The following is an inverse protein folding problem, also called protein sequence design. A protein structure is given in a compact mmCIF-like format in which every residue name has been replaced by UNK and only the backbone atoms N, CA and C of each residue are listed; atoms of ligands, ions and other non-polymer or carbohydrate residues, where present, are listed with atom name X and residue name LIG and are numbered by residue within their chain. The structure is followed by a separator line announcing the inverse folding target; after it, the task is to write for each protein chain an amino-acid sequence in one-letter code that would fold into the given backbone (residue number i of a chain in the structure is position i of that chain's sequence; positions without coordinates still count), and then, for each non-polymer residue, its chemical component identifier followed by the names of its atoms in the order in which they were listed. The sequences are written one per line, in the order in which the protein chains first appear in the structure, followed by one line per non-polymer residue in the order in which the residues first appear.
data_IF_537105843663
#
_entry.id   IF_537105843663
#
_cell.length_a   1.000
_cell.length_b   1.000
_cell.length_c   1.000
_cell.angle_alpha   90.00
_cell.angle_beta   90.00
_cell.angle_gamma   90.00
#
_symmetry.space_group_name_H-M   'P 1'
#
loop_
_entity.id
_entity.type
_entity.pdbx_description
1 polymer ?
#
# COMPACT_ATOMS: atom_id res chain seq x y z
N UNK A 1 18.93 0.11 7.75
CA UNK A 1 18.37 -0.71 7.78
C UNK A 1 17.33 -0.35 6.57
N UNK A 2 15.79 -0.87 6.03
CA UNK A 2 15.35 -1.02 4.81
C UNK A 2 14.48 0.46 4.70
N UNK A 3 14.43 1.06 5.71
CA UNK A 3 13.41 2.55 5.60
C UNK A 3 14.92 3.20 5.40
N UNK A 4 16.11 2.93 5.76
CA UNK A 4 17.46 3.80 5.53
C UNK A 4 17.86 3.43 3.99
N UNK A 5 17.64 2.47 3.64
CA UNK A 5 18.04 2.10 1.99
C UNK A 5 17.06 2.57 1.15
N UNK A 6 15.60 2.28 1.35
CA UNK A 6 14.58 3.06 0.39
C UNK A 6 14.71 4.51 0.21
N UNK A 7 14.87 5.37 1.58
CA UNK A 7 14.86 6.65 1.84
C UNK A 7 16.60 7.16 0.56
N UNK A 8 17.27 6.12 0.51
CA UNK A 8 18.64 5.86 -0.48
C UNK A 8 18.67 6.47 -1.64
N UNK A 9 18.22 4.94 -2.28
CA UNK A 9 18.24 4.62 -3.42
C UNK A 9 16.63 4.74 -3.81
N UNK A 10 15.83 4.75 -3.42
CA UNK A 10 14.49 5.19 -4.20
C UNK A 10 13.82 6.13 -3.21
N UNK A 11 14.32 7.36 -3.32
CA UNK A 11 14.35 8.93 -2.93
C UNK A 11 12.65 9.49 -3.35
N UNK A 12 11.68 8.86 -4.41
CA UNK A 12 10.76 8.92 -4.87
C UNK A 12 9.36 8.40 -4.34
N UNK A 13 9.91 7.59 -3.48
CA UNK A 13 8.99 6.50 -2.40
C UNK A 13 8.65 7.64 -1.64
N UNK A 14 7.07 8.01 -1.31
CA UNK A 14 6.51 8.83 -0.31
C UNK A 14 6.67 7.66 0.80
N UNK A 15 6.72 8.74 1.80
CA UNK A 15 6.76 8.01 3.41
C UNK A 15 5.43 8.74 4.18
N UNK A 16 4.52 7.66 4.53
CA UNK A 16 3.43 8.01 5.15
C UNK A 16 3.80 7.59 6.95
N UNK A 17 3.70 8.50 7.75
CA UNK A 17 3.24 7.57 8.94
C UNK A 17 1.73 7.81 9.86
N UNK A 18 0.68 6.56 10.05
CA UNK A 18 -0.37 6.10 10.21
C UNK A 18 -0.22 5.64 11.66
N UNK A 19 -1.54 5.70 12.01
CA UNK A 19 -1.90 5.35 13.67
C UNK A 19 -3.14 4.18 13.18
N UNK A 20 -2.87 2.69 13.67
CA UNK A 20 -3.64 1.80 13.91
C UNK A 20 -5.39 2.28 13.71
N UNK A 21 -6.21 1.40 12.98
CA UNK A 21 -7.74 1.76 13.21
C UNK A 21 -8.44 3.22 12.83
N UNK A 22 -6.99 3.50 11.71
CA UNK A 22 -8.08 5.43 11.40
C UNK A 22 -7.51 4.76 9.66
N UNK A 23 -8.35 5.42 9.23
CA UNK A 23 -8.14 5.69 7.38
C UNK A 23 -7.56 7.34 7.35
N UNK A 24 -6.21 6.68 6.77
CA UNK A 24 -5.43 8.13 6.42
C UNK A 24 -5.52 8.52 4.90
N UNK A 25 -5.45 9.27 4.15
CA UNK A 25 -5.13 9.93 2.82
C UNK A 25 -3.75 9.56 2.71
N UNK A 26 -3.29 8.76 1.64
CA UNK A 26 -1.99 8.71 1.06
C UNK A 26 -1.97 9.54 -0.03
N UNK A 27 -0.95 10.70 0.19
CA UNK A 27 -0.50 11.34 -1.06
C UNK A 27 0.25 10.36 -1.65
N UNK A 28 -0.39 10.05 -3.04
CA UNK A 28 0.50 9.26 -4.21
C UNK A 28 0.38 9.71 -5.42
N UNK A 29 1.46 10.20 -5.97
CA UNK A 29 1.53 10.76 -7.72
C UNK A 29 1.03 9.93 -8.44
N UNK A 30 0.26 10.31 -9.75
CA UNK A 30 0.51 9.38 -10.62
C UNK A 30 1.23 8.47 -11.55
N UNK A 31 1.97 8.63 -10.97
CA UNK A 31 3.55 7.85 -11.89
C UNK A 31 4.32 7.25 -10.53
N UNK A 32 3.92 7.42 -8.97
CA UNK A 32 4.37 6.90 -8.24
C UNK A 32 4.07 5.43 -8.33
N UNK A 33 4.64 4.07 -8.23
CA UNK A 33 4.56 3.23 -8.20
C UNK A 33 4.59 2.01 -6.92
N UNK A 34 4.46 3.51 -5.94
CA UNK A 34 5.02 2.60 -4.59
C UNK A 34 4.70 3.55 -3.64
N UNK A 35 4.11 3.77 -2.46
CA UNK A 35 4.36 4.34 -1.02
C UNK A 35 4.44 3.86 -0.10
N UNK A 36 5.41 3.77 1.28
CA UNK A 36 5.75 3.03 2.17
C UNK A 36 5.04 4.22 3.14
N UNK A 37 4.55 2.94 3.98
CA UNK A 37 3.63 3.18 5.12
C UNK A 37 4.25 2.92 6.78
N UNK A 38 4.33 3.35 7.67
CA UNK A 38 4.73 3.10 9.02
C UNK A 38 3.32 2.96 9.63
N UNK A 39 3.73 1.79 10.39
CA UNK A 39 2.59 1.77 11.67
C UNK A 39 3.36 1.74 12.72
N UNK A 40 3.19 3.08 13.33
CA UNK A 40 4.12 3.49 14.48
C UNK A 40 5.86 2.81 14.50
N UNK A 41 6.32 2.31 15.26
CA UNK A 41 7.05 1.53 15.51
C UNK A 41 7.02 -0.01 15.29
N UNK A 42 5.93 -0.76 14.68
CA UNK A 42 5.79 -2.01 15.02
C UNK A 42 5.99 -2.76 13.31
N UNK A 43 5.63 -1.90 12.20
CA UNK A 43 5.65 -2.52 11.23
C UNK A 43 5.41 -1.63 10.34
N UNK A 44 6.51 -1.76 8.95
CA UNK A 44 6.35 -0.96 7.73
C UNK A 44 5.28 -1.98 6.72
N UNK A 45 5.41 -1.37 5.38
CA UNK A 45 3.75 -1.88 4.64
C UNK A 45 4.51 -1.18 3.42
N UNK A 46 4.38 -1.60 2.21
CA UNK A 46 4.52 -1.13 1.02
C UNK A 46 2.97 -1.09 0.61
N UNK A 47 2.35 0.08 0.03
CA UNK A 47 1.06 0.00 -0.81
C UNK A 47 1.95 0.14 -2.24
N UNK A 48 1.73 -1.05 -3.13
CA UNK A 48 2.50 -1.24 -4.61
C UNK A 48 0.86 -0.63 -5.37
N UNK A 49 1.49 -0.14 -6.34
CA UNK A 49 0.63 0.22 -8.10
C UNK A 49 0.98 -0.76 -9.12
N UNK A 50 0.29 -1.31 -9.18
CA UNK A 50 0.97 -2.29 -10.84
C UNK A 50 -0.27 -1.69 -11.82
N UNK A 51 0.05 -1.22 -13.09
CA UNK A 51 -0.29 -0.85 -14.17
C UNK A 51 0.15 -1.20 -15.26
N UNK A 52 0.51 -2.54 -15.31
CA UNK A 52 0.68 -3.67 -16.11
C UNK A 52 -0.62 -4.23 -16.90
N UNK A 53 -2.08 -3.85 -15.50
CA UNK A 53 -3.13 -3.93 -16.52
C UNK A 53 -3.64 -3.46 -17.27
N UNK A 54 -4.20 -3.62 -18.18
CA UNK A 54 -4.48 -2.84 -19.61
C UNK A 54 -6.07 -2.02 -18.85
N UNK A 55 -6.29 -0.84 -19.47
CA UNK A 55 -6.96 0.02 -18.79
C UNK A 55 -7.25 0.36 -17.68
N UNK A 56 -6.08 0.00 -16.86
CA UNK A 56 -6.34 0.57 -15.41
C UNK A 56 -5.06 0.36 -14.00
N UNK A 57 -5.42 -0.10 -13.08
CA UNK A 57 -4.12 0.20 -11.91
C UNK A 57 -5.08 -1.16 -11.42
N UNK A 58 -3.42 -2.07 -10.43
CA UNK A 58 -4.30 -2.78 -9.40
C UNK A 58 -3.32 -2.10 -8.10
N UNK A 59 -4.02 -2.38 -6.94
CA UNK A 59 -3.42 -1.66 -5.35
C UNK A 59 -3.28 -2.87 -4.82
N UNK A 60 -2.31 -3.07 -3.78
CA UNK A 60 -1.91 -4.23 -3.12
C UNK A 60 -1.26 -3.69 -1.88
N UNK A 61 -1.35 -4.26 -0.50
CA UNK A 61 -0.33 -3.93 0.34
C UNK A 61 0.60 -5.11 0.93
N UNK A 62 1.88 -4.69 0.95
CA UNK A 62 3.08 -5.55 1.35
C UNK A 62 3.00 -5.26 2.65
N UNK A 63 3.37 -6.39 3.64
CA UNK A 63 3.92 -6.20 4.81
C UNK A 63 5.79 -6.58 4.88
N UNK A 64 6.45 -5.19 4.62
CA UNK A 64 8.00 -5.91 4.47
C UNK A 64 8.81 -6.22 5.58
N UNK A 65 8.65 -6.46 6.70
CA UNK A 65 8.91 -6.46 7.75
C UNK A 65 8.40 -5.89 9.27
N UNK A 66 8.34 -6.64 10.39
CA UNK A 66 8.27 -6.17 11.66
C UNK A 66 9.77 -6.72 12.50
N UNK A 67 9.99 -6.15 13.09
CA UNK A 67 11.07 -6.61 14.39
C UNK A 67 10.80 -8.54 14.27
N UNK A 68 11.64 -9.05 15.02
CA UNK A 68 11.19 -10.53 15.20
C UNK A 68 10.29 -10.93 16.33
N UNK A 69 9.42 -9.89 17.03
CA UNK A 69 8.76 -10.06 17.73
C UNK A 69 7.19 -10.27 17.38
N UNK A 70 6.81 -11.90 16.87
CA UNK A 70 5.82 -11.82 16.17
C UNK A 70 5.03 -12.00 15.15
N UNK A 71 4.96 -12.90 14.53
CA UNK A 71 4.09 -12.93 13.16
C UNK A 71 2.49 -12.40 13.53
N UNK A 72 2.39 -11.17 13.54
CA UNK A 72 1.23 -10.59 13.47
C UNK A 72 0.56 -10.27 12.33
N UNK A 73 -0.89 -11.15 12.06
CA UNK A 73 -1.47 -11.07 10.96
C UNK A 73 -1.93 -9.83 10.81
N UNK A 74 -1.54 -8.72 9.76
CA UNK A 74 -2.06 -7.48 9.74
C UNK A 74 -3.26 -7.15 9.04
N UNK A 75 -4.48 -6.76 9.70
CA UNK A 75 -5.32 -6.57 8.39
C UNK A 75 -5.26 -5.15 7.93
N UNK A 76 -5.80 -5.25 6.84
CA UNK A 76 -5.52 -3.51 6.00
C UNK A 76 -6.82 -3.06 5.20
N UNK A 77 -7.28 -2.12 5.05
CA UNK A 77 -8.35 -1.89 4.39
C UNK A 77 -7.80 -0.68 3.14
N UNK A 78 -8.04 -0.85 1.54
CA UNK A 78 -7.56 0.21 0.77
C UNK A 78 -9.12 1.12 0.31
N UNK A 79 -9.22 2.64 0.34
CA UNK A 79 -9.92 2.81 -0.25
C UNK A 79 -9.50 3.89 -1.23
N UNK A 80 -10.39 3.83 -2.36
CA UNK A 80 -10.17 5.05 -3.40
C UNK A 80 -11.68 5.73 -3.58
N UNK A 81 -11.17 7.09 -3.53
CA UNK A 81 -12.07 7.76 -3.21
C UNK A 81 -12.54 8.27 -4.98
N UNK A 82 -13.23 8.03 -5.65
CA UNK A 82 -13.83 7.87 -7.01
C UNK A 82 -14.93 9.46 -7.09
N UNK A 83 -14.94 9.91 -8.68
CA UNK A 83 -16.21 10.54 -8.75
C UNK A 83 -17.45 9.70 -8.75
N UNK A 84 -17.42 8.38 -8.51
CA UNK A 84 -18.81 7.51 -8.29
C UNK A 84 -19.15 6.92 -7.57
N UNK A 85 -17.87 6.93 -6.28
CA UNK A 85 -17.68 7.19 -4.84
C UNK A 85 -17.16 6.13 -5.03
N UNK A 86 -16.98 5.24 -3.70
CA UNK A 86 -15.75 4.48 -3.23
C UNK A 86 -15.75 3.07 -3.35
N UNK A 87 -14.80 2.96 -4.08
CA UNK A 87 -14.00 1.63 -3.72
C UNK A 87 -13.61 1.19 -2.34
N UNK A 88 -13.35 -0.16 -2.31
CA UNK A 88 -12.83 -0.35 -0.82
C UNK A 88 -12.67 -1.85 -0.96
N UNK A 89 -11.29 -2.45 -0.47
CA UNK A 89 -10.84 -3.68 -0.25
C UNK A 89 -10.47 -3.61 0.78
N UNK A 90 -10.87 -4.80 1.59
CA UNK A 90 -10.46 -5.42 2.75
C UNK A 90 -9.51 -6.55 2.82
N UNK A 91 -8.47 -6.58 3.28
CA UNK A 91 -7.13 -8.07 3.51
C UNK A 91 -6.34 -8.32 4.71
N UNK A 92 -6.10 -8.91 4.76
CA UNK A 92 -4.63 -9.96 5.60
C UNK A 92 -3.87 -9.42 4.79
N UNK A 93 -2.36 -9.31 5.59
CA UNK A 93 -1.20 -9.04 4.62
C UNK A 93 -0.31 -9.81 6.04
N UNK A 94 0.85 -10.87 5.20
CA UNK A 94 1.53 -11.73 6.23
C UNK A 94 3.51 -10.76 6.22
N UNK A 95 4.22 -10.62 6.89
CA UNK A 95 5.10 -10.63 6.83
C UNK A 95 5.99 -11.14 5.77
N UNK A 96 6.12 -10.58 4.69
CA UNK A 96 7.45 -10.89 3.74
C UNK A 96 8.46 -11.01 3.80
N UNK A 97 9.34 -11.95 4.60
CA UNK A 97 10.75 -12.15 4.35
C UNK A 97 11.47 -11.24 3.10
N UNK A 98 12.12 -12.91 2.82
CA UNK A 98 13.65 -12.59 1.51
C UNK A 98 12.65 -13.39 0.66
N UNK A 99 11.73 -12.54 -0.56
CA UNK A 99 11.21 -13.01 -1.53
C UNK A 99 12.39 -14.04 -2.33
N UNK A 100 11.55 -14.85 -3.10
CA UNK A 100 12.82 -16.31 -3.73
C UNK A 100 11.98 -16.37 -5.45
N UNK A 101 11.17 -15.38 -5.38
CA UNK A 101 10.58 -15.47 -6.86
C UNK A 101 9.54 -14.20 -6.97
N UNK A 102 8.59 -14.28 -7.52
CA UNK A 102 7.78 -13.09 -8.08
C UNK A 102 6.77 -13.09 -6.67
N UNK A 103 6.66 -11.64 -5.75
CA UNK A 103 5.85 -11.52 -5.09
C UNK A 103 4.05 -11.56 -5.84
N UNK A 104 3.43 -12.59 -5.02
CA UNK A 104 1.72 -12.16 -5.30
C UNK A 104 0.98 -12.03 -4.31
N UNK A 105 0.47 -10.66 -4.16
CA UNK A 105 -0.81 -10.06 -3.11
C UNK A 105 -1.61 -10.80 -3.31
N UNK A 106 -2.22 -11.62 -1.99
CA UNK A 106 -3.36 -12.26 -1.28
C UNK A 106 -4.70 -11.42 -2.12
N UNK A 107 -4.48 -10.17 -1.59
CA UNK A 107 -5.94 -9.30 -2.34
C UNK A 107 -5.28 -8.24 -3.04
N UNK A 108 -5.66 -7.69 -3.94
CA UNK A 108 -5.41 -6.36 -4.97
C UNK A 108 -6.76 -6.31 -5.19
N UNK A 109 -6.91 -4.39 -5.14
CA UNK A 109 -8.01 -3.53 -5.61
C UNK A 109 -7.90 -3.11 -6.90
N UNK A 110 -8.39 -3.49 -8.45
CA UNK A 110 -8.34 -2.93 -9.40
C UNK A 110 -9.11 -1.69 -9.52
N UNK A 111 -8.80 -0.52 -10.09
CA UNK A 111 -9.70 0.61 -9.97
C UNK A 111 -9.30 1.08 -11.89
N UNK A 112 -10.43 1.15 -12.50
CA UNK A 112 -10.15 1.34 -14.09
C UNK A 112 -10.13 2.64 -14.29
N UNK A 113 -8.97 2.82 -15.46
CA UNK A 113 -8.71 4.99 -15.89
C UNK A 113 -9.38 5.35 -15.47
N UNK A 114 -10.93 5.50 -16.24
CA UNK A 114 -12.08 5.69 -15.66
C UNK A 114 -12.85 6.13 -14.57
N UNK A 115 -12.36 5.19 -13.72
CA UNK A 115 -12.61 5.56 -11.53
C UNK A 115 -11.41 6.30 -11.23
N UNK A 116 -10.03 6.55 -11.98
CA UNK A 116 -9.32 7.09 -11.27
C UNK A 116 -8.99 8.21 -12.56
N UNK A 117 -10.23 9.36 -12.34
CA UNK A 117 -10.44 10.54 -12.38
C UNK A 117 -10.60 11.34 -11.78
N UNK A 118 -10.59 12.27 -11.61
CA UNK A 118 -9.01 13.03 -12.45
C UNK A 118 -7.51 12.14 -11.63
N UNK A 119 -6.87 12.16 -12.55
CA UNK A 119 -5.23 11.34 -11.75
C UNK A 119 -5.17 11.77 -10.42
N UNK A 120 -4.45 11.05 -9.59
CA UNK A 120 -4.69 11.75 -8.36
C UNK A 120 -5.75 10.98 -7.10
N UNK A 121 -6.96 10.20 -8.06
CA UNK A 121 -7.81 10.31 -6.98
C UNK A 121 -7.32 9.82 -5.54
N UNK A 122 -8.06 10.00 -4.63
CA UNK A 122 -7.19 9.85 -3.17
C UNK A 122 -7.63 8.39 -2.62
N UNK A 123 -6.32 7.84 -2.64
CA UNK A 123 -6.10 6.74 -1.79
C UNK A 123 -6.10 6.89 -0.30
N UNK A 124 -6.68 5.76 0.34
CA UNK A 124 -6.80 5.75 1.49
C UNK A 124 -6.58 4.42 2.53
N UNK A 125 -5.17 4.04 3.11
CA UNK A 125 -4.89 3.08 3.92
C UNK A 125 -5.37 3.15 5.68
N UNK A 126 -6.05 1.83 6.05
CA UNK A 126 -5.97 2.00 7.09
C UNK A 126 -5.37 0.58 7.55
N UNK A 127 -4.65 0.49 8.48
CA UNK A 127 -4.10 -0.84 8.88
C UNK A 127 -4.41 -0.75 10.68
N UNK A 128 -4.78 -2.39 10.91
CA UNK A 128 -4.92 -3.06 11.77
C UNK A 128 -4.18 -3.93 12.79
N UNK A 129 -4.10 -4.05 13.83
CA UNK A 129 -3.23 -5.61 15.02
C UNK A 129 -4.48 -6.74 14.99
#
# INVERSE_FOLDING_TARGET
SLHDHIKAEHPMIQYTRITAGRLYPLSMRHDELACLVSLGSKAVFLLVVDRSVPSGLTLSVIHLMSDPIEREDFKYKIQVHTQTGILSLSGETQSVGRLRGPYQAGASLFVSDTMWSPPDSPVYLELKC
#
